data_IF_661019528100
#
_entry.id   IF_661019528100
#
_cell.length_a   1.000
_cell.length_b   1.000
_cell.length_c   1.000
_cell.angle_alpha   90.00
_cell.angle_beta   90.00
_cell.angle_gamma   90.00
#
_symmetry.space_group_name_H-M   'P 1'
#
loop_
_entity.id
_entity.type
_entity.pdbx_description
1 polymer ?
#
# COMPACT_ATOMS: atom_id res chain seq x y z
N UNK A 1 -60.53 30.40 -30.33
CA UNK A 1 -60.39 31.90 -29.46
C UNK A 1 -59.88 31.49 -28.50
N UNK A 2 -59.44 33.08 -28.19
CA UNK A 2 -58.67 33.64 -26.76
C UNK A 2 -59.45 34.33 -25.70
N UNK A 3 -59.08 34.05 -24.77
CA UNK A 3 -58.57 34.91 -23.31
C UNK A 3 -58.35 34.44 -22.02
N UNK A 4 -57.83 34.10 -21.41
CA UNK A 4 -57.56 35.16 -20.22
C UNK A 4 -58.63 34.98 -18.79
N UNK A 5 -58.39 35.22 -17.67
CA UNK A 5 -57.02 36.03 -16.99
C UNK A 5 -56.63 35.31 -15.25
N UNK A 6 -55.57 34.93 -15.33
CA UNK A 6 -55.27 35.20 -13.58
C UNK A 6 -55.98 35.49 -12.37
N UNK A 7 -55.25 34.71 -11.42
CA UNK A 7 -54.01 34.66 -10.42
C UNK A 7 -53.66 33.85 -8.98
N UNK A 8 -52.68 33.39 -8.90
CA UNK A 8 -52.22 34.01 -7.94
C UNK A 8 -50.44 33.07 -7.73
N UNK A 9 -49.11 33.42 -6.66
CA UNK A 9 -48.36 33.08 -6.52
C UNK A 9 -48.00 32.10 -5.48
N UNK A 10 -46.34 31.70 -5.23
CA UNK A 10 -45.93 31.47 -4.21
C UNK A 10 -45.15 30.21 -4.46
N UNK A 11 -44.13 29.61 -4.73
CA UNK A 11 -42.50 30.34 -4.32
C UNK A 11 -41.81 29.22 -3.80
N UNK A 12 -41.21 28.58 -4.24
CA UNK A 12 -40.06 27.95 -3.46
C UNK A 12 -39.51 26.48 -2.94
N UNK A 13 -38.63 25.62 -2.75
CA UNK A 13 -38.17 25.34 -1.90
C UNK A 13 -38.81 23.73 -1.97
N UNK A 14 -38.17 22.84 -2.48
CA UNK A 14 -36.60 22.52 -2.50
C UNK A 14 -35.89 20.86 -3.25
N UNK A 15 -35.11 20.80 -4.02
CA UNK A 15 -34.32 19.57 -4.65
C UNK A 15 -33.57 19.14 -3.93
N UNK A 16 -34.09 17.91 -2.81
CA UNK A 16 -32.96 17.17 -1.81
C UNK A 16 -32.56 15.98 -2.76
N UNK A 17 -31.13 16.54 -2.92
CA UNK A 17 -30.35 15.27 -4.00
C UNK A 17 -29.75 14.70 -2.51
N UNK A 18 -30.24 13.62 -2.20
CA UNK A 18 -29.24 12.44 -1.75
C UNK A 18 -28.04 12.09 -1.86
N UNK A 19 -27.23 13.21 -2.18
CA UNK A 19 -25.58 12.73 -2.26
C UNK A 19 -25.30 11.66 -1.01
N UNK A 20 -25.33 10.48 -1.67
CA UNK A 20 -24.83 9.75 -0.44
C UNK A 20 -23.29 9.63 -0.98
N UNK A 21 -22.64 10.25 0.24
CA UNK A 21 -21.60 10.49 0.06
C UNK A 21 -20.87 9.39 0.20
N UNK A 22 -20.17 8.82 -0.62
CA UNK A 22 -19.24 8.20 -0.80
C UNK A 22 -17.36 8.64 0.37
N UNK A 23 -18.06 7.63 1.17
CA UNK A 23 -16.44 7.79 2.48
C UNK A 23 -15.37 8.13 1.26
N UNK A 24 -15.04 9.22 1.12
CA UNK A 24 -13.96 9.40 0.13
C UNK A 24 -12.44 8.95 0.44
N UNK A 25 -12.04 7.49 -0.13
CA UNK A 25 -11.20 6.94 0.22
C UNK A 25 -10.12 8.02 -0.05
N UNK A 26 -9.42 8.60 1.04
CA UNK A 26 -8.43 9.47 1.34
C UNK A 26 -7.92 9.64 0.27
N UNK A 27 -7.83 10.33 -0.70
CA UNK A 27 -7.06 11.03 -1.64
C UNK A 27 -5.33 11.17 -1.23
N UNK A 28 -4.81 11.87 -0.06
CA UNK A 28 -3.63 11.54 -0.01
C UNK A 28 -2.43 11.00 -0.21
N UNK A 29 -2.88 9.36 -0.15
CA UNK A 29 -1.90 8.73 0.09
C UNK A 29 -1.42 7.91 -1.32
N UNK A 30 -1.63 8.66 -2.61
CA UNK A 30 -0.91 8.54 -4.29
C UNK A 30 0.12 9.38 -4.23
N UNK A 31 1.00 9.37 -3.63
CA UNK A 31 2.12 10.42 -3.26
C UNK A 31 3.07 9.77 -4.28
N UNK A 32 3.64 10.13 -5.19
CA UNK A 32 4.48 9.64 -6.06
C UNK A 32 6.02 9.81 -5.58
N UNK A 33 6.51 9.11 -5.27
CA UNK A 33 8.01 9.43 -4.73
C UNK A 33 8.70 10.49 -5.29
N UNK A 34 9.40 11.45 -4.16
CA UNK A 34 9.84 12.85 -4.33
C UNK A 34 11.26 12.60 -5.16
N UNK A 35 11.75 11.59 -5.12
CA UNK A 35 13.48 11.03 -5.39
C UNK A 35 12.79 9.46 -6.01
N UNK A 36 12.98 10.20 -7.28
CA UNK A 36 12.75 9.60 -8.54
C UNK A 36 13.62 7.93 -8.67
N UNK A 37 15.21 8.47 -8.49
CA UNK A 37 16.26 7.11 -8.13
C UNK A 37 16.18 6.35 -7.14
N UNK A 38 15.01 6.63 -6.00
CA UNK A 38 15.15 5.76 -5.15
C UNK A 38 13.55 4.89 -5.03
N UNK A 39 12.97 5.61 -5.87
CA UNK A 39 11.63 4.79 -6.25
C UNK A 39 11.72 4.09 -7.68
N UNK A 40 12.63 4.07 -8.30
CA UNK A 40 13.06 3.36 -9.62
C UNK A 40 13.60 1.99 -8.60
N UNK A 41 14.26 2.25 -7.85
CA UNK A 41 15.08 1.40 -6.99
C UNK A 41 14.57 0.58 -6.45
N UNK A 42 13.74 0.78 -5.85
CA UNK A 42 12.25 0.14 -4.85
C UNK A 42 11.24 -0.58 -6.02
N UNK A 43 11.08 -0.06 -7.01
CA UNK A 43 10.30 -0.90 -8.43
C UNK A 43 10.84 -2.33 -8.43
N UNK A 44 12.25 -1.89 -8.76
CA UNK A 44 12.97 -3.10 -9.44
C UNK A 44 13.35 -3.97 -8.43
N UNK A 45 13.38 -3.88 -7.30
CA UNK A 45 13.57 -4.61 -6.12
C UNK A 45 12.28 -5.32 -6.46
N UNK A 46 11.37 -4.86 -6.28
CA UNK A 46 10.15 -5.64 -6.04
C UNK A 46 9.87 -6.49 -7.24
N UNK A 47 9.92 -5.92 -8.57
CA UNK A 47 9.94 -6.80 -10.25
C UNK A 47 10.39 -8.57 -9.99
N UNK A 48 12.20 -8.15 -9.60
CA UNK A 48 13.09 -8.96 -9.06
C UNK A 48 12.55 -9.77 -8.34
N UNK A 49 11.79 -9.20 -7.18
CA UNK A 49 11.29 -10.53 -6.40
C UNK A 49 10.30 -10.84 -6.68
N UNK A 50 9.46 -10.64 -7.30
CA UNK A 50 8.35 -10.86 -8.40
C UNK A 50 8.51 -12.45 -9.47
N UNK A 51 9.30 -11.90 -10.12
CA UNK A 51 9.67 -12.76 -10.94
C UNK A 51 10.75 -14.15 -9.98
N UNK A 52 11.70 -14.01 -9.15
CA UNK A 52 11.81 -14.98 -7.93
C UNK A 52 10.92 -15.94 -7.82
N UNK A 53 9.79 -15.41 -7.10
CA UNK A 53 8.76 -16.30 -6.80
C UNK A 53 8.05 -17.11 -7.77
N UNK A 54 8.04 -16.50 -8.85
CA UNK A 54 7.93 -17.40 -9.94
C UNK A 54 8.30 -18.12 -10.70
N UNK A 55 9.29 -18.00 -10.57
CA UNK A 55 10.45 -19.08 -11.02
C UNK A 55 11.17 -19.85 -10.28
N UNK A 56 10.81 -19.70 -8.51
CA UNK A 56 11.57 -21.15 -8.04
C UNK A 56 10.51 -21.38 -6.50
N UNK A 57 9.48 -20.92 -6.50
CA UNK A 57 8.42 -21.00 -5.75
C UNK A 57 9.03 -19.95 -4.18
N UNK A 58 7.60 -20.21 -3.70
CA UNK A 58 7.41 -19.28 -2.56
C UNK A 58 8.75 -19.48 -1.44
N UNK A 59 8.71 -21.43 -1.06
CA UNK A 59 10.01 -21.72 0.12
C UNK A 59 11.37 -21.59 -0.72
N UNK A 60 11.96 -21.04 -2.17
CA UNK A 60 12.92 -20.89 -1.68
C UNK A 60 12.98 -19.07 -1.76
N UNK A 61 12.36 -18.56 -2.74
CA UNK A 61 11.94 -16.87 -2.36
C UNK A 61 11.64 -16.74 -0.84
N UNK A 62 11.03 -17.20 0.24
CA UNK A 62 11.59 -16.83 1.53
C UNK A 62 13.12 -17.04 2.11
N UNK A 63 13.41 -18.26 1.89
CA UNK A 63 15.12 -18.49 2.04
C UNK A 63 16.12 -17.02 1.53
N UNK A 64 15.81 -16.78 0.34
CA UNK A 64 16.41 -15.80 -0.30
C UNK A 64 16.04 -14.71 0.06
N UNK A 65 15.10 -14.05 0.38
CA UNK A 65 14.67 -12.48 1.05
C UNK A 65 15.27 -12.58 2.47
N UNK A 66 15.83 -13.77 3.17
CA UNK A 66 16.32 -13.33 4.41
C UNK A 66 17.85 -13.90 4.25
N UNK A 67 18.31 -13.77 3.15
CA UNK A 67 20.06 -14.54 2.62
C UNK A 67 20.44 -12.78 2.76
N UNK A 68 21.48 -12.13 3.26
CA UNK A 68 22.02 -10.80 3.33
C UNK A 68 22.90 -10.86 1.79
N UNK A 69 23.00 -11.88 1.23
CA UNK A 69 24.15 -11.99 -0.33
C UNK A 69 22.95 -12.18 -1.37
N UNK A 70 21.58 -12.50 -1.17
CA UNK A 70 20.63 -12.85 -2.18
C UNK A 70 20.45 -11.46 -3.36
N UNK A 71 21.10 -10.30 -2.42
CA UNK A 71 20.39 -9.04 -3.46
C UNK A 71 18.99 -8.28 -3.15
N UNK A 72 18.39 -9.40 -2.29
CA UNK A 72 16.83 -8.47 -2.08
C UNK A 72 17.13 -7.52 -0.81
N UNK A 73 18.23 -7.83 -0.15
CA UNK A 73 18.68 -6.67 0.97
C UNK A 73 19.61 -5.44 0.20
N UNK A 74 19.79 -4.69 0.47
CA UNK A 74 20.18 -3.44 0.20
C UNK A 74 20.05 -2.15 0.81
N UNK A 75 20.85 -1.95 2.20
CA UNK A 75 20.52 -0.61 2.94
C UNK A 75 19.17 -0.92 3.60
N UNK A 76 18.60 0.24 3.42
CA UNK A 76 17.08 0.47 3.38
C UNK A 76 15.63 -0.43 2.85
N UNK A 77 16.62 -0.70 1.63
CA UNK A 77 15.73 -1.35 0.44
C UNK A 77 15.82 -3.06 1.10
N UNK A 78 14.53 -3.63 1.51
CA UNK A 78 14.51 -4.99 1.56
C UNK A 78 12.96 -5.48 1.22
N UNK A 79 12.69 -7.03 1.00
CA UNK A 79 11.76 -7.37 0.97
C UNK A 79 10.43 -7.69 1.84
N UNK A 80 9.65 -7.24 1.74
CA UNK A 80 8.68 -7.80 2.48
C UNK A 80 7.45 -8.32 1.72
N UNK A 81 7.09 -9.70 2.08
CA UNK A 81 6.40 -10.24 1.48
C UNK A 81 5.71 -11.25 2.06
N UNK A 82 3.92 -10.78 2.05
CA UNK A 82 2.73 -10.99 2.89
C UNK A 82 1.88 -11.37 2.33
N UNK A 83 0.82 -12.49 2.79
CA UNK A 83 -0.85 -12.68 2.43
C UNK A 83 -1.51 -11.58 2.55
N UNK A 84 -2.77 -11.86 1.39
CA UNK A 84 -3.74 -10.75 1.76
C UNK A 84 -4.03 -10.75 3.51
N UNK A 85 -4.62 -12.03 4.03
CA UNK A 85 -4.83 -11.72 5.27
C UNK A 85 -3.83 -11.07 6.30
N UNK A 86 -2.94 -10.74 5.88
CA UNK A 86 -1.80 -9.38 6.88
C UNK A 86 -0.97 -10.76 7.56
N UNK A 87 -0.37 -12.21 6.98
CA UNK A 87 0.71 -12.62 7.80
C UNK A 87 1.89 -12.41 6.96
N UNK A 88 3.22 -12.06 7.13
CA UNK A 88 4.13 -12.07 6.78
C UNK A 88 4.76 -13.61 6.90
N UNK A 89 5.07 -13.66 5.23
CA UNK A 89 5.46 -14.74 4.77
C UNK A 89 7.50 -14.57 4.79
N UNK A 90 7.72 -13.29 4.49
CA UNK A 90 9.13 -12.98 4.91
C UNK A 90 9.63 -11.57 5.40
N UNK A 91 10.06 -11.23 6.44
CA UNK A 91 10.44 -10.15 6.22
C UNK A 91 11.41 -9.50 6.56
N UNK A 92 11.96 -9.58 5.06
CA UNK A 92 13.61 -9.21 4.78
C UNK A 92 14.66 -8.86 5.63
N UNK A 93 14.83 -7.91 6.47
CA UNK A 93 15.74 -7.65 7.72
C UNK A 93 14.95 -8.25 9.23
N UNK A 94 14.04 -8.54 9.33
CA UNK A 94 13.54 -8.95 10.80
C UNK A 94 12.94 -10.36 10.82
N UNK A 95 13.39 -11.51 10.71
CA UNK A 95 12.49 -13.10 10.94
C UNK A 95 11.87 -13.18 11.28
N UNK A 96 12.00 -12.63 12.96
CA UNK A 96 11.13 -12.89 13.94
C UNK A 96 9.82 -12.13 13.61
N UNK A 97 9.01 -11.95 12.24
CA UNK A 97 8.10 -11.54 11.71
C UNK A 97 7.54 -12.23 11.09
N UNK A 98 8.23 -13.36 10.80
CA UNK A 98 7.66 -14.28 9.91
C UNK A 98 6.44 -15.12 10.44
N UNK A 99 5.17 -15.10 10.04
CA UNK A 99 3.86 -15.76 10.52
C UNK A 99 3.44 -15.09 11.58
N UNK A 100 3.74 -14.12 11.69
CA UNK A 100 2.95 -12.83 12.49
C UNK A 100 1.70 -12.11 11.40
N UNK A 101 0.61 -12.01 12.35
CA UNK A 101 -0.54 -11.24 10.90
C UNK A 101 -0.20 -10.16 11.52
N UNK A 102 -0.29 -9.10 10.53
CA UNK A 102 -0.38 -7.70 10.75
C UNK A 102 -1.25 -6.91 10.59
N UNK A 103 -2.35 -7.52 9.88
CA UNK A 103 -3.87 -6.88 9.48
C UNK A 103 -4.26 -5.59 10.45
N UNK A 104 -4.08 -5.93 11.35
CA UNK A 104 -4.99 -5.00 12.58
C UNK A 104 -4.20 -4.36 13.15
N UNK A 105 -2.65 -4.23 13.07
CA UNK A 105 -1.62 -3.23 13.56
C UNK A 105 -2.27 -1.86 12.55
N UNK A 106 -1.93 -0.90 13.79
CA UNK A 106 -2.06 0.73 13.67
C UNK A 106 -0.48 1.66 13.68
N UNK A 107 -0.82 2.04 12.65
CA UNK A 107 0.39 3.24 12.61
C UNK A 107 0.44 4.35 13.41
N UNK A 108 1.55 5.31 14.00
CA UNK A 108 1.15 6.46 15.11
C UNK A 108 -0.26 7.31 14.47
N UNK A 109 -0.26 7.46 13.57
CA UNK A 109 -1.36 7.98 12.94
C UNK A 109 -3.16 7.40 13.13
N UNK A 110 -2.70 6.60 13.43
CA UNK A 110 -4.43 5.30 13.44
C UNK A 110 -4.49 4.44 12.70
N UNK A 111 -3.66 4.15 11.90
CA UNK A 111 -4.11 3.76 10.31
C UNK A 111 -3.53 2.74 9.79
N UNK A 112 -5.00 1.07 9.64
CA UNK A 112 -4.69 -0.03 9.26
C UNK A 112 -3.38 -0.04 7.76
N UNK A 113 -2.16 0.39 7.68
CA UNK A 113 -1.34 -0.06 6.78
C UNK A 113 -1.48 -1.59 5.99
N UNK A 114 -1.54 -2.32 6.31
CA UNK A 114 -2.05 -3.67 5.67
C UNK A 114 -3.42 -3.94 5.05
N UNK A 115 -4.43 -3.39 5.71
CA UNK A 115 -5.68 -3.14 4.93
C UNK A 115 -5.63 -2.44 3.99
N UNK A 116 -4.76 -1.00 4.03
CA UNK A 116 -4.66 -0.25 2.85
C UNK A 116 -3.98 -0.84 1.72
N UNK A 117 -2.72 -1.06 1.92
CA UNK A 117 -1.84 -2.31 1.18
C UNK A 117 -2.48 -2.94 0.39
N UNK A 118 -3.52 -3.89 1.03
CA UNK A 118 -3.82 -5.00 0.30
C UNK A 118 -5.32 -4.87 -0.38
N UNK A 119 -5.99 -3.52 -0.28
CA UNK A 119 -6.76 -2.61 -0.93
C UNK A 119 -5.83 -2.22 -2.24
N UNK A 120 -5.18 -1.29 -1.83
CA UNK A 120 -4.32 -1.39 -3.52
C UNK A 120 -3.83 -2.35 -4.33
N UNK A 121 -3.33 -3.63 -3.90
CA UNK A 121 -2.67 -4.61 -4.51
C UNK A 121 -3.97 -5.41 -5.19
N UNK A 122 -5.18 -5.93 -4.60
CA UNK A 122 -6.33 -6.07 -4.57
C UNK A 122 -6.52 -5.11 -5.81
N UNK A 123 -6.92 -4.41 -5.76
CA UNK A 123 -7.29 -3.00 -6.85
C UNK A 123 -6.50 -2.87 -8.46
N UNK A 124 -5.64 -1.61 -8.40
CA UNK A 124 -4.69 -1.39 -9.18
C UNK A 124 -3.67 -2.60 -9.50
N UNK A 125 -3.50 -3.73 -8.70
CA UNK A 125 -2.70 -4.67 -8.64
C UNK A 125 -1.58 -4.28 -8.39
N UNK A 126 -0.73 -2.86 -8.14
CA UNK A 126 -0.08 -2.35 -7.33
C UNK A 126 -0.11 -0.69 -7.31
N UNK A 127 0.81 0.27 -6.53
CA UNK A 127 0.37 1.43 -6.05
C UNK A 127 1.80 1.64 -5.02
N UNK A 128 2.16 2.48 -5.00
CA UNK A 128 2.86 3.30 -3.45
C UNK A 128 1.76 3.96 -2.61
N UNK A 129 2.89 3.48 -0.93
CA UNK A 129 1.72 3.83 -0.02
C UNK A 129 2.96 4.42 1.11
N UNK A 130 2.68 5.34 1.71
CA UNK A 130 3.42 6.35 2.81
C UNK A 130 2.94 6.38 4.20
N UNK A 131 3.30 5.93 4.93
CA UNK A 131 2.88 6.01 6.43
C UNK A 131 4.39 5.90 7.21
N UNK A 132 3.86 6.01 8.64
CA UNK A 132 5.01 6.11 9.43
C UNK A 132 5.20 4.67 9.89
N UNK A 133 6.86 4.50 10.32
CA UNK A 133 6.74 2.87 10.43
C UNK A 133 8.96 2.80 11.87
N UNK A 134 8.88 1.84 12.53
CA UNK A 134 9.60 1.84 13.23
C UNK A 134 10.64 1.73 12.15
N UNK A 135 12.03 2.21 11.95
CA UNK A 135 13.28 2.20 11.38
C UNK A 135 13.86 0.92 12.16
N UNK A 136 14.33 -0.49 11.36
CA UNK A 136 14.42 -1.38 12.27
C UNK A 136 16.40 -0.68 12.42
N UNK A 137 16.43 -0.20 11.21
CA UNK A 137 18.52 0.51 11.66
C UNK A 137 18.29 1.53 13.21
N UNK A 138 17.36 2.96 12.91
CA UNK A 138 17.38 3.86 13.88
C UNK A 138 16.79 3.57 15.36
N UNK A 139 15.77 2.56 15.40
CA UNK A 139 14.38 2.72 15.93
C UNK A 139 13.82 3.65 15.92
N UNK A 140 13.77 4.92 15.18
CA UNK A 140 12.91 5.96 15.08
C UNK A 140 11.77 5.89 14.68
N UNK A 141 10.49 6.08 14.54
CA UNK A 141 9.10 6.48 13.93
C UNK A 141 9.58 7.25 12.69
N UNK A 142 9.69 7.08 11.89
CA UNK A 142 10.21 7.89 10.50
C UNK A 142 9.25 7.52 9.17
N UNK A 143 8.67 8.76 8.20
CA UNK A 143 8.19 8.03 7.09
C UNK A 143 8.73 7.71 6.14
N UNK A 144 8.36 6.29 5.87
CA UNK A 144 8.78 5.17 4.90
C UNK A 144 7.69 5.27 3.51
N UNK A 145 8.20 5.45 2.69
CA UNK A 145 7.42 5.34 1.31
C UNK A 145 7.86 4.32 0.54
N UNK A 146 6.56 3.22 0.50
CA UNK A 146 6.77 1.60 -0.08
C UNK A 146 6.27 1.73 -1.40
N UNK A 147 6.52 0.67 -2.16
CA UNK A 147 6.11 0.22 -3.57
C UNK A 147 5.65 -1.02 -3.28
N UNK A 148 4.11 -1.37 -3.41
CA UNK A 148 3.69 -3.17 -3.47
C UNK A 148 3.00 -3.31 -4.43
N UNK A 149 3.18 -4.76 -5.11
CA UNK A 149 2.54 -5.26 -6.13
C UNK A 149 2.24 -6.62 -6.14
N UNK A 150 1.11 -6.89 -6.23
CA UNK A 150 0.49 -8.15 -6.45
C UNK A 150 1.76 -9.55 -6.50
N UNK A 151 1.82 -10.43 -6.78
CA UNK A 151 2.31 -11.82 -6.94
C UNK A 151 1.40 -12.46 -7.83
N UNK A 152 1.21 -12.40 -9.01
CA UNK A 152 0.02 -13.11 -10.08
C UNK A 152 -0.17 -14.99 -9.36
N UNK A 153 -1.08 -14.91 -9.72
CA UNK A 153 -2.03 -16.03 -9.64
C UNK A 153 -1.64 -16.61 -8.07
N UNK A 154 -1.69 -15.76 -6.76
CA UNK A 154 -1.59 -15.94 -5.40
C UNK A 154 -2.21 -14.82 -4.76
N UNK A 155 -2.37 -15.08 -3.53
CA UNK A 155 -3.02 -14.40 -2.64
C UNK A 155 -1.80 -13.28 -1.86
N UNK A 156 -1.22 -13.25 -2.48
CA UNK A 156 0.36 -12.70 -1.99
C UNK A 156 0.88 -11.26 -2.26
N UNK A 157 1.23 -10.31 -1.70
CA UNK A 157 2.16 -9.42 -2.63
C UNK A 157 3.48 -9.18 -1.85
N UNK A 158 4.06 -8.54 -2.72
CA UNK A 158 5.41 -7.96 -2.25
C UNK A 158 5.38 -6.37 -2.00
N UNK A 159 6.17 -5.93 -1.64
CA UNK A 159 6.98 -4.54 -1.26
C UNK A 159 8.10 -4.30 -0.98
N UNK A 160 8.74 -3.04 -1.03
CA UNK A 160 10.08 -2.81 -1.03
C UNK A 160 9.69 -1.35 -0.88
N UNK A 161 10.71 -0.73 0.19
CA UNK A 161 10.64 0.68 0.35
C UNK A 161 11.54 1.62 0.98
N UNK A 162 11.80 2.71 1.12
CA UNK A 162 12.88 3.52 1.76
C UNK A 162 12.80 4.93 2.79
N UNK A 163 12.84 5.01 3.91
CA UNK A 163 12.72 6.04 4.60
C UNK A 163 12.60 7.24 4.19
N UNK A 164 12.03 8.05 4.19
CA UNK A 164 12.39 9.47 3.58
C UNK A 164 13.42 10.66 4.68
N UNK A 165 14.82 10.83 4.42
CA UNK A 165 15.42 11.65 4.52
C UNK A 165 14.94 12.59 4.89
N UNK A 166 14.76 13.27 6.22
CA UNK A 166 14.41 14.71 6.81
C UNK A 166 15.64 16.01 6.40
#
# INVERSE_FOLDING_TARGET
MRKRSSFFAIAVGAAAVFCLSLPAFSAEFKHAPEDKARAEKAVQQVDKAIEFIQKNGQAAAVKAFHDPNSGFIDGEYFIFYIKFDGTYLAHGKLPVMDGKNILNVKDPDGRFLIQDIVAIVKGPGSGWYRYKWNNPDTKATEWKISYAKRVPNTETFVGCGYHKKI
#
